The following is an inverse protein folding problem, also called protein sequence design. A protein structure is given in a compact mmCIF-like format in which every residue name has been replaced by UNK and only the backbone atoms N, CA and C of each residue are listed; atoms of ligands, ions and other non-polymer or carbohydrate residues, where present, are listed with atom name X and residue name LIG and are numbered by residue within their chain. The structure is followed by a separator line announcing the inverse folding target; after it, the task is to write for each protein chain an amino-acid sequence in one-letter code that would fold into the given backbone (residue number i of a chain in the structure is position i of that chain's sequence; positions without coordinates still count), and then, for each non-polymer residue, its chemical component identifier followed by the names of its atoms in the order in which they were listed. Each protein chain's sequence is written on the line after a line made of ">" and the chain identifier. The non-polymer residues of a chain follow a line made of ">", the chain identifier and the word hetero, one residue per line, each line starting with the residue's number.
data_IF_884490986904
#
_entry.id   IF_884490986904
#
_cell.length_a   1.000
_cell.length_b   1.000
_cell.length_c   1.000
_cell.angle_alpha   90.00
_cell.angle_beta   90.00
_cell.angle_gamma   90.00
#
_symmetry.space_group_name_H-M   'P 1'
#
loop_
_entity.id
_entity.type
_entity.pdbx_description
1 polymer ?
#
# COMPACT_ATOMS: atom_id res chain seq x y z
N UNK A 1 3.72 -5.15 3.09
CA UNK A 1 4.32 -5.34 1.76
C UNK A 1 5.48 -6.13 1.49
N UNK A 2 6.60 -6.23 2.14
CA UNK A 2 7.31 -6.77 1.80
C UNK A 2 7.43 -8.96 2.14
N UNK A 3 6.32 -9.39 2.22
CA UNK A 3 6.29 -10.41 2.67
C UNK A 3 5.17 -11.04 1.12
N UNK A 4 4.31 -9.74 1.47
CA UNK A 4 3.49 -10.03 -0.20
C UNK A 4 4.61 -9.92 -0.99
N UNK A 5 5.41 -9.49 -1.59
CA UNK A 5 6.33 -9.67 -2.20
C UNK A 5 7.00 -10.73 -2.97
N UNK A 6 7.33 -11.59 -1.54
CA UNK A 6 8.87 -12.33 -1.46
C UNK A 6 7.65 -13.82 -1.66
N UNK A 7 6.01 -13.97 -1.16
CA UNK A 7 5.57 -14.86 -0.89
C UNK A 7 3.91 -14.58 -1.38
N UNK A 8 3.99 -14.14 -3.27
CA UNK A 8 2.81 -14.21 -3.24
C UNK A 8 1.97 -15.19 -3.22
N UNK A 9 2.60 -16.12 -3.34
CA UNK A 9 1.66 -17.74 -3.23
C UNK A 9 0.72 -17.59 -1.60
N UNK A 10 1.68 -17.23 -0.97
CA UNK A 10 0.65 -17.14 0.74
C UNK A 10 -0.52 -15.72 0.66
N UNK A 11 0.78 -14.87 0.29
CA UNK A 11 0.06 -13.51 0.81
C UNK A 11 -1.02 -12.83 -0.45
N UNK A 12 -1.91 -12.94 -0.73
CA UNK A 12 -2.83 -13.21 -1.81
C UNK A 12 -3.45 -11.82 -1.77
N UNK A 13 -3.42 -10.71 -0.67
CA UNK A 13 -4.15 -9.82 0.03
C UNK A 13 -3.46 -9.21 1.00
N UNK A 14 -3.14 -7.49 0.64
CA UNK A 14 -2.02 -6.89 1.15
C UNK A 14 -3.01 -5.73 1.83
N UNK A 15 -3.19 -5.54 3.12
CA UNK A 15 -3.59 -4.33 3.94
C UNK A 15 -2.34 -3.69 4.21
N UNK A 16 -1.79 -2.60 3.88
CA UNK A 16 -0.81 -1.83 4.45
C UNK A 16 -1.33 -0.35 4.61
N UNK A 17 -1.57 -0.21 5.58
CA UNK A 17 -2.07 1.14 6.50
C UNK A 17 -0.54 2.32 6.69
N UNK A 18 -0.37 3.01 7.11
CA UNK A 18 0.31 4.27 6.94
C UNK A 18 1.85 3.55 6.67
N UNK A 19 2.35 2.73 6.02
CA UNK A 19 3.54 2.40 5.37
C UNK A 19 4.64 3.15 5.29
N UNK A 20 5.11 2.81 6.48
CA UNK A 20 6.88 3.38 6.25
C UNK A 20 7.86 2.97 5.20
N UNK A 21 7.82 3.68 3.98
CA UNK A 21 8.51 3.10 3.03
C UNK A 21 9.74 4.18 3.14
N UNK A 22 9.48 5.35 3.49
CA UNK A 22 11.40 6.18 3.54
C UNK A 22 12.22 4.67 4.45
N UNK A 23 11.68 4.07 4.48
CA UNK A 23 13.17 3.33 5.28
C UNK A 23 13.68 2.28 4.59
N UNK A 24 15.00 2.54 5.18
CA UNK A 24 16.52 2.13 4.71
C UNK A 24 16.62 2.88 3.18
N UNK A 25 16.53 4.09 2.85
CA UNK A 25 16.19 4.84 1.86
C UNK A 25 15.51 4.39 0.36
N UNK A 26 14.14 4.42 0.98
CA UNK A 26 12.98 3.61 0.09
C UNK A 26 13.06 2.38 -0.06
N UNK A 27 13.65 1.02 0.50
CA UNK A 27 14.28 -0.10 -0.21
C UNK A 27 13.11 -0.95 -0.68
N UNK A 28 12.00 -0.53 0.27
CA UNK A 28 10.73 -0.72 -0.27
C UNK A 28 9.99 -0.56 -2.10
N UNK A 29 10.19 0.26 -2.26
CA UNK A 29 10.13 0.70 -3.98
C UNK A 29 10.98 0.18 -4.33
N UNK A 30 12.26 0.01 -4.69
CA UNK A 30 13.35 -0.32 -5.34
C UNK A 30 13.32 -2.13 -5.20
N UNK A 31 12.74 -2.66 -4.28
CA UNK A 31 11.88 -4.08 -4.46
C UNK A 31 10.93 -4.76 -4.97
N UNK A 32 10.04 -3.52 -4.95
CA UNK A 32 9.15 -3.80 -5.48
C UNK A 32 8.92 -3.46 -7.40
N UNK A 33 9.87 -2.63 -7.72
CA UNK A 33 10.45 -2.13 -8.90
C UNK A 33 11.04 -3.51 -9.47
N UNK A 34 11.47 -4.54 -8.75
CA UNK A 34 12.40 -5.91 -8.91
C UNK A 34 11.13 -6.72 -9.59
N UNK A 35 10.20 -6.32 -8.89
CA UNK A 35 9.41 -7.79 -9.20
C UNK A 35 8.65 -8.07 -10.64
N UNK A 36 9.42 -9.24 -11.68
CA UNK A 36 9.60 -9.29 -13.31
C UNK A 36 8.19 -9.50 -13.64
N UNK A 37 6.87 -10.02 -12.74
CA UNK A 37 5.50 -10.29 -13.38
C UNK A 37 5.03 -9.86 -12.02
N UNK A 38 3.87 -9.10 -12.02
CA UNK A 38 2.76 -8.72 -11.34
C UNK A 38 1.92 -10.79 -11.07
N UNK A 39 1.67 -10.54 -9.47
CA UNK A 39 1.06 -12.06 -9.56
C UNK A 39 -0.48 -11.73 -9.29
N UNK A 40 -1.32 -12.04 -8.59
CA UNK A 40 -2.93 -12.19 -8.92
C UNK A 40 -2.91 -11.24 -7.21
N UNK A 41 -2.69 -10.73 -6.53
CA UNK A 41 -2.62 -10.07 -5.06
C UNK A 41 -3.45 -8.75 -5.31
N UNK A 42 -4.55 -8.34 -4.60
CA UNK A 42 -4.83 -7.26 -4.14
C UNK A 42 -4.26 -6.57 -3.38
N UNK A 43 -3.95 -5.29 -3.67
CA UNK A 43 -2.98 -4.55 -2.37
C UNK A 43 -4.00 -3.40 -2.30
N UNK A 44 -4.12 -3.23 -1.30
CA UNK A 44 -4.45 -1.77 -0.51
C UNK A 44 -3.56 -0.83 0.30
N UNK A 45 -3.11 0.49 0.21
CA UNK A 45 -2.24 1.40 0.73
C UNK A 45 -2.85 2.28 1.24
N UNK A 46 -2.39 2.70 2.43
CA UNK A 46 -3.56 4.04 2.85
C UNK A 46 -2.70 4.57 3.53
N UNK A 47 -2.67 6.08 3.93
CA UNK A 47 -1.75 6.98 4.48
C UNK A 47 -2.66 8.42 4.75
N UNK A 48 -2.45 8.72 6.28
CA UNK A 48 -3.15 10.09 6.83
C UNK A 48 -2.35 11.04 6.40
N UNK A 49 -2.59 12.33 5.96
CA UNK A 49 -2.33 13.44 5.72
C UNK A 49 -1.31 14.21 6.95
N UNK A 50 -1.59 13.92 8.07
CA UNK A 50 -0.82 14.30 9.27
C UNK A 50 0.44 13.22 9.78
N UNK A 51 0.85 12.55 8.96
CA UNK A 51 1.47 11.13 9.27
C UNK A 51 3.00 11.59 9.32
N UNK A 52 3.22 12.87 8.78
CA UNK A 52 4.76 13.71 8.69
C UNK A 52 5.13 13.66 7.42
N UNK A 53 6.32 14.29 7.39
CA UNK A 53 6.91 15.07 6.04
C UNK A 53 7.17 13.85 5.00
N UNK A 54 6.47 13.89 3.95
CA UNK A 54 6.97 12.87 2.17
C UNK A 54 5.97 11.81 2.84
N UNK A 55 5.05 11.78 3.72
CA UNK A 55 4.34 10.53 4.06
C UNK A 55 3.54 10.36 2.91
N UNK A 56 2.60 10.73 2.58
CA UNK A 56 1.45 10.62 1.29
C UNK A 56 2.52 10.39 0.08
N UNK A 57 3.56 11.17 -0.35
CA UNK A 57 4.36 11.25 -1.18
C UNK A 57 4.71 9.56 -1.51
N UNK A 58 5.44 9.02 -0.25
CA UNK A 58 5.64 8.02 -0.28
C UNK A 58 4.92 7.03 -0.64
N UNK A 59 3.68 6.91 0.21
CA UNK A 59 2.24 6.18 -0.16
C UNK A 59 2.17 6.23 -1.84
N UNK A 60 1.94 7.45 -2.50
CA UNK A 60 1.77 7.68 -3.58
C UNK A 60 2.58 6.97 -4.70
N UNK A 61 4.35 7.04 -4.33
CA UNK A 61 5.31 6.51 -5.25
C UNK A 61 5.37 4.71 -5.11
N UNK A 62 4.62 4.38 -3.60
CA UNK A 62 5.04 2.55 -3.82
C UNK A 62 3.38 2.42 -4.77
N UNK A 63 2.32 2.86 -4.13
CA UNK A 63 1.33 3.06 -5.72
C UNK A 63 1.71 3.00 -7.18
N UNK A 64 2.41 3.95 -7.75
CA UNK A 64 2.94 4.23 -8.81
C UNK A 64 3.73 3.53 -9.35
N UNK A 65 4.52 2.70 -8.31
CA UNK A 65 5.57 1.17 -8.50
C UNK A 65 5.08 -0.02 -8.56
N UNK A 66 3.58 -0.03 -8.31
CA UNK A 66 2.86 -0.96 -8.30
C UNK A 66 2.02 -1.20 -9.61
N UNK A 67 1.88 0.16 -10.16
CA UNK A 67 0.73 0.40 -11.22
C UNK A 67 1.85 0.15 -12.53
N UNK A 68 2.96 0.46 -12.06
CA UNK A 68 4.37 0.25 -13.22
C UNK A 68 4.03 -1.17 -13.47
N UNK A 69 4.13 -2.27 -12.58
CA UNK A 69 3.85 -3.31 -12.82
C UNK A 69 2.45 -4.17 -13.21
N UNK A 70 1.69 -3.23 -13.40
CA UNK A 70 0.34 -3.77 -14.58
C UNK A 70 -0.56 -3.66 -12.80
N UNK A 71 -0.87 -3.57 -11.63
CA UNK A 71 -1.87 -3.19 -11.12
C UNK A 71 -2.67 -2.05 -11.20
N UNK A 72 -4.19 -2.05 -10.85
CA UNK A 72 -4.61 -1.32 -11.63
C UNK A 72 -5.90 -0.99 -10.49
N UNK A 73 -5.69 0.38 -10.01
CA UNK A 73 -6.75 1.36 -9.45
C UNK A 73 -7.93 1.36 -8.98
N UNK A 74 -8.37 0.27 -8.17
CA UNK A 74 -9.89 0.47 -8.38
C UNK A 74 -10.44 -1.31 -8.58
N UNK A 75 -9.40 -1.77 -9.07
CA UNK A 75 -9.34 -3.19 -9.78
C UNK A 75 -8.83 -4.14 -8.60
N UNK A 76 -7.03 -3.95 -8.47
CA UNK A 76 -6.76 -5.10 -7.64
C UNK A 76 -5.54 -4.15 -7.00
N UNK A 77 -5.38 -2.60 -7.04
CA UNK A 77 -4.46 -1.67 -6.05
C UNK A 77 -6.18 -1.06 -5.64
N UNK A 78 -5.26 -0.42 -4.85
CA UNK A 78 -6.13 0.69 -4.09
C UNK A 78 -5.31 1.47 -3.64
N UNK A 79 -5.08 2.67 -3.76
CA UNK A 79 -4.58 4.13 -2.76
C UNK A 79 -5.41 5.09 -2.18
N UNK A 80 -5.69 4.71 -0.52
CA UNK A 80 -6.44 6.18 0.16
C UNK A 80 -5.15 7.10 0.90
N UNK A 81 -5.79 8.15 0.45
CA UNK A 81 -5.14 9.12 1.03
C UNK A 81 -6.42 9.84 2.09
N UNK A 82 -6.24 9.97 3.40
CA UNK A 82 -6.98 10.53 4.18
C UNK A 82 -6.67 11.42 5.11
N UNK A 83 -7.08 13.01 4.48
CA UNK A 83 -7.09 14.47 5.15
C UNK A 83 -7.74 14.20 6.36
N UNK A 84 -6.77 15.20 6.85
CA UNK A 84 -6.23 15.23 8.51
C UNK A 84 -6.10 13.84 9.24
N UNK A 85 -6.10 12.80 8.96
CA UNK A 85 -5.51 12.03 9.54
C UNK A 85 -4.07 11.86 10.16
N UNK A 86 -3.52 10.79 11.39
CA UNK A 86 -2.30 10.59 11.84
C UNK A 86 -1.90 9.12 11.95
N UNK A 87 -0.83 8.97 12.51
CA UNK A 87 -0.58 7.40 12.42
C UNK A 87 -0.91 6.98 13.97
N UNK A 88 -1.94 6.02 13.70
CA UNK A 88 -2.64 5.97 15.15
C UNK A 88 -4.14 4.82 14.72
N UNK A 89 -4.18 4.31 15.82
CA UNK A 89 -5.19 2.88 15.49
C UNK A 89 -6.53 3.46 15.22
N UNK A 90 -7.38 4.80 15.88
CA UNK A 90 -8.35 5.34 15.56
C UNK A 90 -8.95 5.66 13.86
N UNK A 91 -7.11 6.47 13.48
CA UNK A 91 -7.44 6.45 12.15
C UNK A 91 -7.40 5.16 11.08
N UNK A 92 -6.54 4.33 11.62
CA UNK A 92 -6.65 2.87 11.02
C UNK A 92 -7.88 2.37 10.96
N UNK A 93 -8.72 2.13 12.47
CA UNK A 93 -10.51 1.67 12.23
C UNK A 93 -10.93 2.08 11.19
N UNK A 94 -11.10 3.64 11.26
CA UNK A 94 -11.55 4.59 10.21
C UNK A 94 -11.76 4.08 8.61
N UNK A 95 -10.53 3.50 8.27
CA UNK A 95 -10.23 3.18 7.29
C UNK A 95 -10.44 1.38 6.63
N UNK A 96 -10.45 0.66 7.94
CA UNK A 96 -10.81 -0.98 8.00
C UNK A 96 -11.68 -1.31 7.52
N UNK A 97 -12.91 -0.86 7.23
CA UNK A 97 -14.14 -1.54 6.56
C UNK A 97 -14.15 -1.11 5.11
N UNK A 98 -13.37 0.01 4.48
CA UNK A 98 -13.53 0.14 3.10
C UNK A 98 -11.84 -0.80 2.96
N UNK A 99 -10.94 -1.27 3.57
CA UNK A 99 -10.35 -1.67 3.27
C UNK A 99 -10.41 -3.09 3.17
N UNK A 100 -10.91 -3.78 4.34
CA UNK A 100 -11.70 -5.35 4.11
C UNK A 100 -12.83 -5.47 3.07
N UNK A 101 -13.27 -4.99 2.65
CA UNK A 101 -14.46 -4.58 1.77
C UNK A 101 -13.82 -4.56 0.06
N UNK A 102 -12.69 -3.51 0.14
CA UNK A 102 -12.02 -3.93 -1.30
C UNK A 102 -10.76 -5.30 -1.91
N UNK A 103 -10.18 -5.92 -0.59
CA UNK A 103 -9.59 -6.90 -0.49
C UNK A 103 -10.54 -8.59 -1.04
N UNK A 104 -11.79 -8.33 -0.35
CA UNK A 104 -12.23 -9.68 -0.26
C UNK A 104 -13.70 -9.70 -1.66
N UNK A 105 -13.59 -8.25 -1.88
CA UNK A 105 -14.64 -8.31 -2.83
C UNK A 105 -14.38 -8.62 -4.58
#
# INVERSE_FOLDING_TARGET
>A
AYLGLRHPEAFGRLGICSPSVWWDSRVLLRLAGEIPKKASQRVWIDMGTKEGENSVTNAEDLAKVYESKGWRQGRDLALVIEAGKEHNEAAWAGRFDAMMTFLWK
#
